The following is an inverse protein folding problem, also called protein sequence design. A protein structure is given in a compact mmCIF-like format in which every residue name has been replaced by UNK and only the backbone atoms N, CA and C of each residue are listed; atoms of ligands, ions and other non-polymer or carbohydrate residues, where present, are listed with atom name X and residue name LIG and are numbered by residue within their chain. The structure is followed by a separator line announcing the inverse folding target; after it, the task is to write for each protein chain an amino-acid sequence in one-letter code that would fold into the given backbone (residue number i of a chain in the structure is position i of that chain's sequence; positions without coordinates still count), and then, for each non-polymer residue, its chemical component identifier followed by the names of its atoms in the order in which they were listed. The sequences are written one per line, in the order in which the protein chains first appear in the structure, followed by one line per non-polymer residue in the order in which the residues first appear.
data_IF_454020386486
#
_entry.id   IF_454020386486
#
_cell.length_a   1.000
_cell.length_b   1.000
_cell.length_c   1.000
_cell.angle_alpha   90.00
_cell.angle_beta   90.00
_cell.angle_gamma   90.00
#
_symmetry.space_group_name_H-M   'P 1'
#
loop_
_entity.id
_entity.type
_entity.pdbx_description
1 polymer ?
#
# COMPACT_ATOMS: atom_id res chain seq x y z
N UNK A 1 4.93 5.73 -24.95
CA UNK A 1 4.75 5.62 -26.06
C UNK A 1 4.83 4.58 -27.02
N UNK A 2 5.76 3.80 -26.56
CA UNK A 2 6.57 2.40 -27.31
C UNK A 2 5.31 1.46 -27.88
N UNK A 3 4.25 1.82 -27.00
CA UNK A 3 3.10 0.93 -26.91
C UNK A 3 2.25 1.51 -28.65
N UNK A 4 2.13 2.81 -28.82
CA UNK A 4 1.55 2.75 -30.00
C UNK A 4 2.49 2.84 -31.03
N UNK A 5 3.80 2.23 -30.91
CA UNK A 5 4.59 2.12 -32.38
C UNK A 5 5.01 0.92 -32.52
N UNK A 6 4.65 0.14 -31.61
CA UNK A 6 4.80 -1.25 -31.66
C UNK A 6 3.80 -2.08 -31.96
N UNK A 7 2.46 -2.08 -31.55
CA UNK A 7 1.59 -2.47 -32.05
C UNK A 7 1.24 -3.68 -33.06
N UNK A 8 1.56 -3.22 -34.29
CA UNK A 8 1.51 -3.32 -35.85
C UNK A 8 2.27 -4.70 -36.02
N UNK A 9 3.13 -5.55 -35.49
CA UNK A 9 3.75 -6.47 -35.45
C UNK A 9 3.11 -8.18 -35.28
N UNK A 10 1.72 -7.91 -34.30
CA UNK A 10 1.64 -9.36 -34.23
C UNK A 10 0.64 -9.84 -35.34
N UNK A 11 0.68 -10.73 -36.53
CA UNK A 11 0.39 -11.89 -36.89
C UNK A 11 -0.81 -10.96 -37.93
N UNK A 12 -0.43 -11.02 -39.56
CA UNK A 12 -1.63 -10.84 -40.46
C UNK A 12 -2.81 -10.37 -40.13
N UNK A 13 -2.99 -9.11 -40.48
CA UNK A 13 -4.50 -8.52 -40.52
C UNK A 13 -4.00 -7.20 -40.21
N UNK A 14 -4.32 -6.30 -41.38
CA UNK A 14 -4.31 -4.98 -41.53
C UNK A 14 -4.25 -3.84 -40.12
N UNK A 15 -3.79 -3.87 -39.17
CA UNK A 15 -4.03 -3.01 -37.97
C UNK A 15 -3.12 -2.06 -38.45
N UNK A 16 -3.72 -0.84 -38.66
CA UNK A 16 -3.91 0.35 -38.33
C UNK A 16 -2.61 1.04 -37.54
N UNK A 17 -1.15 0.78 -37.68
CA UNK A 17 -0.71 1.18 -36.56
C UNK A 17 -0.92 3.18 -35.88
N UNK A 18 -1.13 3.01 -34.82
CA UNK A 18 -1.73 4.54 -34.01
C UNK A 18 -0.48 5.29 -34.94
N UNK A 19 0.57 5.14 -34.71
CA UNK A 19 1.68 5.74 -35.32
C UNK A 19 1.79 5.94 -36.94
N UNK A 20 1.29 5.61 -37.55
CA UNK A 20 1.17 6.09 -38.67
C UNK A 20 0.18 7.42 -38.59
N UNK A 21 -1.38 7.23 -37.71
CA UNK A 21 -2.01 8.34 -37.97
C UNK A 21 -1.71 9.50 -37.40
N UNK A 22 -0.82 9.45 -36.23
CA UNK A 22 0.29 10.20 -35.56
C UNK A 22 1.01 11.13 -35.99
N UNK A 23 2.04 10.32 -37.16
CA UNK A 23 2.78 10.93 -37.56
C UNK A 23 2.49 12.24 -38.33
N UNK A 24 1.30 12.21 -39.26
CA UNK A 24 0.80 13.33 -40.51
C UNK A 24 0.67 14.61 -39.51
N UNK A 25 -0.09 14.29 -38.42
CA UNK A 25 -0.65 15.12 -37.71
C UNK A 25 0.64 16.22 -36.82
N UNK A 26 1.44 15.19 -36.39
CA UNK A 26 2.90 15.66 -35.79
C UNK A 26 3.50 16.62 -36.39
N UNK A 27 3.56 16.30 -38.07
CA UNK A 27 4.22 16.67 -39.10
C UNK A 27 4.01 18.14 -39.48
N UNK A 28 2.61 18.33 -39.12
CA UNK A 28 1.36 19.38 -39.55
C UNK A 28 1.43 20.58 -38.89
N UNK A 29 2.13 19.48 -37.11
CA UNK A 29 1.79 20.77 -35.76
C UNK A 29 0.76 21.15 -35.65
N UNK A 30 -0.19 19.81 -35.99
CA UNK A 30 -1.44 19.84 -35.11
C UNK A 30 -1.79 18.89 -33.93
N UNK A 31 -0.41 18.20 -33.56
CA UNK A 31 -0.48 17.85 -32.36
C UNK A 31 0.80 17.71 -31.84
N UNK A 32 0.43 18.20 -30.33
CA UNK A 32 2.31 18.05 -29.44
C UNK A 32 1.66 17.18 -28.59
N UNK A 33 3.12 16.57 -28.46
CA UNK A 33 3.28 15.14 -27.90
C UNK A 33 4.53 14.92 -26.76
N UNK A 34 4.15 14.36 -25.23
CA UNK A 34 4.69 14.73 -24.43
C UNK A 34 4.52 12.63 -24.20
N UNK A 35 5.94 11.82 -24.84
CA UNK A 35 5.68 10.95 -24.24
C UNK A 35 6.67 10.15 -23.52
N UNK A 36 6.38 9.43 -22.51
CA UNK A 36 7.28 8.47 -21.71
C UNK A 36 7.82 7.39 -21.72
N UNK A 37 8.96 6.96 -21.54
CA UNK A 37 9.28 5.56 -22.38
C UNK A 37 10.47 4.78 -21.72
N UNK A 38 10.91 3.86 -21.63
CA UNK A 38 12.33 3.27 -21.33
C UNK A 38 13.45 3.45 -22.25
N UNK A 39 15.19 3.46 -21.94
CA UNK A 39 15.98 3.24 -22.72
C UNK A 39 15.80 2.56 -23.44
N UNK A 40 15.56 1.40 -23.18
CA UNK A 40 15.20 -0.13 -24.33
C UNK A 40 14.12 0.16 -25.22
N UNK A 41 13.19 0.51 -24.62
CA UNK A 41 12.34 0.66 -25.63
C UNK A 41 12.17 2.20 -26.65
N UNK A 42 13.14 2.81 -26.26
CA UNK A 42 13.47 3.94 -26.98
C UNK A 42 13.91 3.46 -28.40
N UNK A 43 15.37 2.97 -27.78
CA UNK A 43 16.24 2.21 -28.83
C UNK A 43 15.33 1.01 -30.16
N UNK A 44 14.56 0.31 -29.15
CA UNK A 44 13.71 -0.89 -29.91
C UNK A 44 12.77 -0.26 -31.18
N UNK A 45 12.46 0.79 -30.56
CA UNK A 45 11.13 1.38 -31.40
C UNK A 45 11.12 2.92 -31.90
N UNK A 46 11.13 3.73 -31.12
CA UNK A 46 11.58 5.14 -31.69
C UNK A 46 12.87 5.42 -32.87
N UNK A 47 13.82 5.10 -32.01
CA UNK A 47 14.87 5.48 -32.89
C UNK A 47 14.93 4.39 -34.25
N UNK A 48 14.60 3.71 -34.54
CA UNK A 48 14.49 2.64 -35.65
C UNK A 48 13.39 3.52 -36.45
N UNK A 49 12.46 4.56 -36.04
CA UNK A 49 11.74 5.61 -36.94
C UNK A 49 12.21 6.30 -37.28
N UNK A 50 12.99 6.73 -38.43
CA UNK A 50 12.94 7.67 -38.75
C UNK A 50 12.37 9.28 -38.75
N UNK A 51 11.03 8.91 -39.00
CA UNK A 51 9.77 9.76 -39.05
C UNK A 51 10.11 10.18 -37.66
N UNK A 52 9.86 9.43 -36.23
CA UNK A 52 9.26 9.95 -34.97
C UNK A 52 10.46 10.55 -34.67
N UNK A 53 11.59 9.84 -35.19
CA UNK A 53 13.24 10.49 -34.28
C UNK A 53 13.44 12.13 -34.74
N UNK A 54 12.50 12.26 -35.51
CA UNK A 54 13.25 13.77 -36.46
C UNK A 54 11.96 14.52 -35.88
N UNK A 55 10.84 14.49 -34.95
CA UNK A 55 9.80 15.41 -34.57
C UNK A 55 9.83 15.19 -33.07
N UNK A 56 10.85 14.45 -32.44
CA UNK A 56 10.70 14.47 -31.06
C UNK A 56 12.07 14.45 -30.60
N UNK A 57 12.13 15.44 -29.36
CA UNK A 57 13.39 15.98 -28.71
C UNK A 57 13.09 14.94 -27.47
N UNK A 58 14.18 14.75 -27.59
CA UNK A 58 15.08 13.58 -26.31
C UNK A 58 14.95 14.28 -24.86
N UNK A 59 14.62 14.16 -24.11
CA UNK A 59 14.69 14.78 -22.63
C UNK A 59 15.30 13.38 -21.47
N UNK A 60 16.23 13.33 -21.41
CA UNK A 60 16.83 12.49 -20.41
C UNK A 60 16.24 12.53 -19.07
N UNK A 61 15.76 11.79 -18.25
CA UNK A 61 15.56 11.88 -16.75
C UNK A 61 16.37 10.95 -16.00
N UNK A 62 17.09 11.15 -14.90
CA UNK A 62 18.85 10.95 -14.75
C UNK A 62 17.33 10.42 -13.11
N UNK A 63 17.93 9.50 -13.02
CA UNK A 63 17.67 9.35 -11.29
C UNK A 63 18.23 10.09 -10.21
N UNK A 64 16.94 10.62 -9.49
CA UNK A 64 17.73 11.73 -8.46
C UNK A 64 18.45 11.87 -7.14
N UNK A 65 19.62 12.03 -6.64
CA UNK A 65 20.26 12.47 -6.22
C UNK A 65 20.19 12.05 -4.27
N UNK A 66 20.15 11.46 -3.58
CA UNK A 66 19.41 11.23 -2.39
C UNK A 66 18.87 12.77 -1.54
N UNK A 67 19.48 13.25 -1.63
CA UNK A 67 19.06 15.04 -1.02
C UNK A 67 17.76 15.06 -2.22
N UNK A 68 17.97 15.06 -3.11
CA UNK A 68 16.64 15.18 -3.95
C UNK A 68 15.29 14.63 -3.81
N UNK A 69 15.80 13.45 -3.62
CA UNK A 69 14.63 12.47 -3.05
C UNK A 69 14.11 12.55 -1.88
N UNK A 70 14.42 13.07 -0.73
CA UNK A 70 14.42 13.53 0.17
C UNK A 70 13.41 14.93 0.30
N UNK A 71 13.79 15.74 -0.51
CA UNK A 71 13.05 16.92 -1.31
C UNK A 71 11.44 16.41 -1.56
N UNK A 72 11.52 15.73 -2.89
CA UNK A 72 10.44 14.99 -3.56
C UNK A 72 9.70 14.20 -2.43
N UNK A 73 9.65 13.46 -1.30
CA UNK A 73 9.14 12.50 -0.49
C UNK A 73 8.34 13.85 1.13
N UNK A 74 9.30 14.70 1.38
CA UNK A 74 8.48 15.63 2.15
C UNK A 74 7.84 16.39 1.63
N UNK A 75 7.75 16.93 0.46
CA UNK A 75 6.92 17.57 -0.37
C UNK A 75 5.42 16.59 -1.02
N UNK A 76 5.96 15.11 -0.73
CA UNK A 76 4.69 14.41 -1.10
C UNK A 76 4.40 13.51 0.41
N UNK A 77 4.99 13.71 1.89
CA UNK A 77 4.45 13.41 3.15
C UNK A 77 3.02 13.62 3.30
N UNK A 78 2.44 15.02 3.50
CA UNK A 78 1.45 15.37 3.42
C UNK A 78 0.10 13.96 3.65
N UNK A 79 0.18 14.07 1.51
CA UNK A 79 -0.41 12.92 0.79
C UNK A 79 -0.84 11.60 1.54
N UNK A 80 0.71 11.25 1.83
CA UNK A 80 0.85 9.83 2.36
C UNK A 80 -0.14 10.04 3.67
N UNK A 81 0.24 10.85 4.74
CA UNK A 81 -0.09 10.86 6.53
C UNK A 81 -2.01 11.03 6.03
N UNK A 82 -2.48 11.97 5.35
CA UNK A 82 -3.81 11.72 4.72
C UNK A 82 -4.48 9.86 4.26
N UNK A 83 -3.73 9.60 3.13
CA UNK A 83 -4.15 8.54 2.74
C UNK A 83 -3.92 7.23 3.61
N UNK A 84 -2.88 7.06 4.27
CA UNK A 84 -2.88 6.00 5.28
C UNK A 84 -3.26 6.22 6.87
N UNK A 85 -3.79 8.06 6.92
CA UNK A 85 -4.11 8.49 8.61
C UNK A 85 -3.37 7.89 9.47
N UNK A 86 -1.59 8.05 8.87
CA UNK A 86 -0.45 7.79 9.84
C UNK A 86 0.47 8.89 10.40
N UNK A 87 0.78 9.54 11.12
CA UNK A 87 1.71 10.46 11.45
C UNK A 87 2.65 9.61 10.55
N UNK A 88 4.21 10.59 9.62
CA UNK A 88 5.13 10.32 9.19
C UNK A 88 6.13 11.65 9.64
N UNK A 89 6.96 10.77 10.64
CA UNK A 89 8.01 11.84 11.05
C UNK A 89 9.17 11.97 10.17
N UNK A 90 9.90 13.30 9.75
CA UNK A 90 10.76 13.49 8.67
C UNK A 90 12.03 12.25 9.21
N UNK A 91 12.56 11.54 9.90
CA UNK A 91 13.83 10.52 10.45
C UNK A 91 12.74 9.71 9.74
N UNK A 92 11.70 9.40 9.93
CA UNK A 92 11.51 7.80 8.89
C UNK A 92 11.67 8.22 7.35
N UNK A 93 11.44 9.26 6.60
CA UNK A 93 12.02 9.74 5.44
C UNK A 93 13.50 9.74 4.56
N UNK A 94 14.09 10.18 5.94
CA UNK A 94 15.81 10.07 5.96
C UNK A 94 15.99 8.78 5.73
N UNK A 95 15.50 7.65 6.80
CA UNK A 95 15.83 6.02 6.87
C UNK A 95 15.11 5.72 5.29
N UNK A 96 14.26 6.23 5.61
CA UNK A 96 13.75 4.99 3.67
C UNK A 96 14.62 5.35 2.30
N UNK A 97 15.02 6.87 2.20
CA UNK A 97 15.98 7.09 1.71
C UNK A 97 17.35 6.39 1.72
N UNK A 98 17.83 6.40 3.04
CA UNK A 98 19.34 5.48 2.98
C UNK A 98 19.02 3.83 3.07
N UNK A 99 17.84 3.22 3.79
CA UNK A 99 17.55 1.86 3.17
C UNK A 99 17.33 1.36 2.27
N UNK A 100 16.47 2.33 1.74
CA UNK A 100 16.09 1.79 -0.01
C UNK A 100 17.22 1.89 -1.11
N UNK A 101 18.42 2.62 -0.91
CA UNK A 101 19.30 3.33 -1.48
C UNK A 101 20.17 1.97 -0.99
N UNK A 102 20.43 1.62 0.03
CA UNK A 102 21.77 0.22 0.61
C UNK A 102 20.95 -1.35 0.18
N UNK A 103 19.66 -1.33 0.17
CA UNK A 103 19.13 -2.58 0.33
C UNK A 103 18.16 -2.85 -0.91
N UNK A 104 17.79 -2.07 -1.74
CA UNK A 104 17.13 -2.00 -2.75
C UNK A 104 17.91 -1.46 -4.27
N UNK A 105 18.13 -2.91 -4.78
CA UNK A 105 18.97 -2.70 -5.76
C UNK A 105 18.40 -2.68 -7.34
N UNK A 106 17.54 -3.22 -7.21
CA UNK A 106 16.48 -3.77 -8.66
C UNK A 106 15.23 -2.64 -9.16
N UNK A 107 15.13 -1.70 -8.17
CA UNK A 107 14.43 -0.39 -8.17
C UNK A 107 15.63 0.87 -8.16
N UNK A 108 15.22 2.01 -8.94
CA UNK A 108 15.51 3.48 -8.78
C UNK A 108 14.96 4.49 -8.26
N UNK A 109 15.84 5.70 -7.52
CA UNK A 109 14.95 6.71 -6.51
C UNK A 109 14.13 7.54 -7.76
N UNK A 110 13.26 7.87 -7.50
CA UNK A 110 12.72 7.78 -5.97
C UNK A 110 11.94 6.78 -5.35
N UNK A 111 11.55 6.04 -6.35
CA UNK A 111 10.41 5.06 -6.62
C UNK A 111 10.73 3.84 -5.33
N UNK A 112 11.65 3.26 -5.19
CA UNK A 112 12.17 2.32 -4.45
C UNK A 112 12.07 2.91 -2.66
N UNK A 113 11.66 4.22 -2.40
CA UNK A 113 11.93 5.11 -1.20
C UNK A 113 10.87 5.20 -0.71
N UNK A 114 9.42 6.02 -1.60
CA UNK A 114 8.61 6.06 -1.96
C UNK A 114 7.91 4.51 -1.55
N UNK A 115 7.86 3.38 -1.85
CA UNK A 115 7.52 2.16 -2.07
C UNK A 115 7.64 1.67 -0.26
N UNK A 116 8.83 1.89 0.18
CA UNK A 116 9.39 1.77 0.90
C UNK A 116 8.16 2.25 2.29
N UNK A 117 8.30 3.81 2.43
CA UNK A 117 7.42 4.19 3.26
C UNK A 117 5.57 4.35 2.75
N UNK A 118 5.30 3.70 1.65
CA UNK A 118 3.84 3.63 1.41
C UNK A 118 3.63 1.87 2.42
N UNK A 119 4.71 0.97 1.84
CA UNK A 119 4.38 0.17 2.70
C UNK A 119 4.45 -0.38 4.18
N UNK A 120 4.94 0.50 4.87
CA UNK A 120 5.41 1.14 6.08
C UNK A 120 4.07 1.77 6.63
N UNK A 121 3.45 2.69 5.81
CA UNK A 121 2.49 3.22 6.46
C UNK A 121 1.20 2.15 6.34
N UNK A 122 0.90 1.64 5.25
CA UNK A 122 -0.24 0.49 5.45
C UNK A 122 -0.26 -0.56 6.22
N UNK A 123 1.57 -1.35 6.48
CA UNK A 123 1.42 -1.93 7.45
C UNK A 123 0.90 -1.25 9.28
N UNK A 124 1.32 -0.17 9.09
CA UNK A 124 0.99 0.38 10.47
C UNK A 124 -0.32 0.51 10.71
N UNK A 125 -1.08 0.98 9.62
CA UNK A 125 -2.22 1.17 9.79
C UNK A 125 -3.62 0.09 9.67
N UNK A 126 -2.80 -1.14 9.38
CA UNK A 126 -3.41 -2.03 9.66
C UNK A 126 -3.18 -2.63 10.73
N UNK A 127 -2.41 -2.51 11.34
CA UNK A 127 -1.77 -2.98 12.93
C UNK A 127 -2.87 -2.10 13.73
N UNK A 128 -3.35 -0.90 13.87
CA UNK A 128 -3.88 0.00 14.13
C UNK A 128 -5.11 -0.30 14.38
N UNK A 129 -5.66 -0.76 13.41
CA UNK A 129 -7.24 -1.18 13.05
C UNK A 129 -7.02 -3.05 13.36
N UNK A 130 -5.85 -4.10 13.85
CA UNK A 130 -6.07 -4.94 14.01
C UNK A 130 -6.33 -5.35 15.41
N UNK A 131 -7.19 -6.10 15.89
CA UNK A 131 -7.27 -6.85 17.44
C UNK A 131 -6.47 -7.31 17.86
N UNK A 132 -5.93 -6.65 19.08
CA UNK A 132 -4.54 -6.51 19.68
C UNK A 132 -4.40 -8.16 20.02
N UNK A 133 -3.13 -8.58 20.07
CA UNK A 133 -2.73 -9.70 20.58
C UNK A 133 -3.42 -10.05 21.36
N UNK A 134 -3.71 -9.66 22.77
CA UNK A 134 -3.94 -9.66 24.03
C UNK A 134 -5.39 -10.33 24.05
N UNK A 135 -6.64 -9.51 23.58
CA UNK A 135 -7.51 -9.23 22.81
C UNK A 135 -7.97 -10.96 22.41
N UNK A 136 -6.65 -11.19 20.93
CA UNK A 136 -6.80 -12.26 20.18
C UNK A 136 -6.53 -13.63 20.62
N UNK A 137 -5.32 -13.72 21.84
CA UNK A 137 -5.22 -14.87 22.59
C UNK A 137 -6.44 -14.99 23.46
N UNK A 138 -7.73 -13.82 24.52
CA UNK A 138 -8.46 -14.04 25.14
C UNK A 138 -9.65 -14.71 24.50
N UNK A 139 -10.40 -13.96 23.11
CA UNK A 139 -11.09 -14.71 22.19
C UNK A 139 -10.74 -16.09 21.94
N UNK A 140 -9.46 -16.53 21.36
CA UNK A 140 -9.48 -17.95 21.46
C UNK A 140 -9.28 -18.72 22.30
N UNK A 141 -8.51 -18.10 23.42
CA UNK A 141 -9.15 -19.04 25.01
C UNK A 141 -10.81 -19.08 25.11
N UNK A 142 -11.13 -18.19 25.35
CA UNK A 142 -12.76 -18.58 25.24
C UNK A 142 -13.56 -19.09 23.78
N UNK A 143 -13.42 -18.96 22.88
CA UNK A 143 -14.04 -20.27 22.47
C UNK A 143 -13.43 -21.93 22.36
N UNK A 144 -12.35 -22.13 22.69
CA UNK A 144 -11.99 -23.12 23.21
C UNK A 144 -12.78 -23.45 24.71
N UNK A 145 -12.80 -22.72 25.25
CA UNK A 145 -13.76 -22.93 26.92
C UNK A 145 -15.31 -23.26 26.90
N UNK A 146 -15.70 -22.74 25.84
CA UNK A 146 -17.17 -22.90 24.88
C UNK A 146 -17.23 -24.25 24.30
N UNK A 147 -15.77 -24.72 23.76
CA UNK A 147 -15.97 -25.60 22.82
C UNK A 147 -16.41 -26.98 24.04
N UNK A 148 -15.23 -26.93 24.83
CA UNK A 148 -15.34 -27.89 26.20
C UNK A 148 -16.47 -27.57 26.84
N UNK A 149 -16.92 -26.37 27.21
CA UNK A 149 -17.97 -26.69 28.14
C UNK A 149 -19.25 -27.40 27.14
N UNK A 150 -19.10 -27.10 26.14
CA UNK A 150 -20.12 -27.72 25.26
C UNK A 150 -20.45 -29.12 25.11
N UNK A 151 -19.05 -30.01 25.26
CA UNK A 151 -18.82 -31.48 24.98
C UNK A 151 -19.37 -31.84 26.25
N UNK A 152 -18.46 -31.21 27.56
CA UNK A 152 -18.87 -31.50 28.83
C UNK A 152 -20.27 -31.30 29.24
N UNK A 153 -20.89 -30.53 28.69
CA UNK A 153 -23.05 -30.68 28.84
C UNK A 153 -23.55 -31.77 28.12
N UNK A 154 -23.05 -32.68 27.16
CA UNK A 154 -23.22 -34.19 27.26
C UNK A 154 -23.10 -35.00 27.95
N UNK A 155 -21.89 -34.70 29.03
CA UNK A 155 -21.89 -36.04 29.69
C UNK A 155 -22.77 -35.69 31.03
N UNK A 156 -22.83 -37.12 31.38
CA UNK A 156 -23.45 -37.16 32.75
C UNK A 156 -22.85 -37.33 33.77
N UNK A 157 -21.52 -37.54 33.56
CA UNK A 157 -20.63 -38.44 34.56
C UNK A 157 -20.19 -37.16 35.82
N UNK A 158 -20.41 -37.81 37.17
CA UNK A 158 -19.88 -36.58 38.29
C UNK A 158 -18.70 -35.82 38.63
N UNK A 159 -17.37 -36.64 37.46
CA UNK A 159 -16.43 -36.00 37.23
C UNK A 159 -16.32 -35.13 35.97
N UNK A 160 -17.41 -35.25 35.25
CA UNK A 160 -17.50 -34.17 34.14
C UNK A 160 -18.58 -32.95 34.59
N UNK A 161 -19.27 -32.82 35.79
CA UNK A 161 -20.04 -32.17 36.17
C UNK A 161 -19.11 -31.23 36.87
N UNK A 162 -17.85 -31.89 37.89
CA UNK A 162 -17.17 -30.74 38.47
C UNK A 162 -16.20 -30.03 37.27
N UNK A 163 -15.80 -30.91 36.85
CA UNK A 163 -14.84 -30.00 35.18
C UNK A 163 -15.96 -29.41 34.64
N UNK A 164 -16.88 -28.78 34.39
CA UNK A 164 -17.93 -28.14 33.78
C UNK A 164 -17.89 -26.91 34.71
N UNK A 165 -18.06 -26.96 35.80
CA UNK A 165 -18.02 -26.01 37.13
C UNK A 165 -16.98 -25.67 37.07
N UNK A 166 -15.98 -25.94 36.60
CA UNK A 166 -14.48 -25.42 36.57
C UNK A 166 -14.12 -24.85 35.70
N UNK A 167 -14.85 -24.53 34.22
CA UNK A 167 -14.63 -24.09 33.01
C UNK A 167 -15.28 -23.22 33.14
N UNK A 168 -16.38 -23.15 33.24
CA UNK A 168 -17.92 -22.27 33.20
C UNK A 168 -17.06 -20.88 34.46
N UNK A 169 -16.40 -21.25 35.50
CA UNK A 169 -15.57 -20.09 36.27
C UNK A 169 -14.74 -19.58 35.48
N UNK A 170 -13.79 -20.28 34.81
CA UNK A 170 -12.60 -20.08 34.11
C UNK A 170 -13.14 -18.98 32.50
N UNK A 171 -14.33 -19.37 32.02
CA UNK A 171 -15.01 -18.59 31.19
C UNK A 171 -15.55 -17.53 31.68
N UNK A 172 -16.25 -17.27 32.68
CA UNK A 172 -16.68 -16.08 33.50
C UNK A 172 -15.72 -15.01 33.30
N UNK A 173 -14.41 -15.16 33.87
CA UNK A 173 -13.42 -14.74 34.43
C UNK A 173 -13.02 -13.80 33.10
N UNK A 174 -13.07 -15.33 32.25
CA UNK A 174 -12.05 -14.65 30.95
C UNK A 174 -13.15 -13.69 29.90
N UNK A 175 -14.68 -13.92 30.35
CA UNK A 175 -15.40 -13.52 29.38
C UNK A 175 -15.24 -11.53 29.86
N UNK A 176 -15.10 -11.21 31.32
CA UNK A 176 -14.89 -10.30 32.08
C UNK A 176 -13.72 -9.31 31.49
N UNK A 177 -12.26 -10.39 31.32
CA UNK A 177 -11.79 -9.79 31.18
C UNK A 177 -11.58 -9.07 28.94
N UNK A 178 -12.21 -9.91 28.52
CA UNK A 178 -12.56 -9.77 27.15
C UNK A 178 -13.19 -9.09 26.63
N UNK A 179 -14.24 -8.11 27.86
CA UNK A 179 -15.17 -7.00 27.79
C UNK A 179 -14.26 -6.05 28.16
N UNK A 180 -13.45 -6.47 28.83
CA UNK A 180 -12.26 -4.74 29.33
C UNK A 180 -11.60 -4.63 28.92
N UNK A 181 -10.86 -5.63 28.06
CA UNK A 181 -9.85 -5.45 26.91
C UNK A 181 -10.91 -4.53 25.28
N UNK A 182 -11.76 -5.51 24.96
CA UNK A 182 -12.50 -4.90 23.91
C UNK A 182 -12.94 -3.53 23.94
N UNK A 183 -13.57 -2.86 25.55
CA UNK A 183 -13.65 -2.08 25.50
C UNK A 183 -12.59 -0.98 25.30
N UNK A 184 -11.84 -0.87 26.08
CA UNK A 184 -10.10 -0.39 25.72
C UNK A 184 -9.69 -0.11 24.28
N UNK A 185 -9.87 -1.06 23.54
CA UNK A 185 -9.79 -1.31 21.92
C UNK A 185 -10.60 -0.18 21.23
N UNK A 186 -11.98 -0.29 21.25
CA UNK A 186 -13.25 0.36 20.92
C UNK A 186 -12.73 2.06 21.06
N UNK A 187 -12.53 2.26 22.21
CA UNK A 187 -12.19 3.69 22.81
C UNK A 187 -11.16 4.26 21.99
N UNK A 188 -10.08 3.34 22.12
CA UNK A 188 -8.43 3.72 21.21
C UNK A 188 -8.99 3.80 19.54
N UNK A 189 -9.96 3.15 19.37
CA UNK A 189 -10.27 2.91 17.61
C UNK A 189 -10.85 4.42 17.46
N UNK A 190 -11.99 4.99 18.44
CA UNK A 190 -13.15 5.97 17.95
C UNK A 190 -12.49 7.17 18.27
N UNK A 191 -11.26 7.12 19.02
CA UNK A 191 -10.36 8.39 19.51
C UNK A 191 -9.64 8.90 18.14
N UNK A 192 -8.86 7.56 17.69
CA UNK A 192 -8.40 7.67 16.38
C UNK A 192 -8.83 8.10 15.05
N UNK A 193 -10.13 7.56 14.90
CA UNK A 193 -10.86 7.82 14.16
C UNK A 193 -11.36 9.45 14.26
N UNK A 194 -12.08 9.83 15.15
CA UNK A 194 -12.23 11.41 15.65
C UNK A 194 -11.12 12.22 14.70
N UNK A 195 -9.82 11.73 15.04
CA UNK A 195 -8.69 12.37 15.10
C UNK A 195 -8.40 13.10 13.84
N UNK A 196 -8.85 11.80 12.78
CA UNK A 196 -9.06 11.60 11.81
C UNK A 196 -9.42 12.31 10.81
N UNK A 197 -10.74 12.21 11.23
CA UNK A 197 -12.12 13.40 10.71
C UNK A 197 -11.57 14.66 10.80
N UNK A 198 -11.03 14.93 11.83
CA UNK A 198 -10.64 16.48 12.37
C UNK A 198 -9.40 16.60 11.20
N UNK A 199 -8.75 15.53 10.98
CA UNK A 199 -7.59 16.39 10.08
C UNK A 199 -8.50 16.32 8.64
N UNK A 200 -8.94 15.85 8.06
CA UNK A 200 -9.92 15.64 6.66
C UNK A 200 -10.56 17.00 6.42
N UNK A 201 -11.14 16.86 7.68
CA UNK A 201 -12.28 19.25 7.45
C UNK A 201 -10.95 19.72 7.43
N UNK A 202 -9.78 20.09 8.22
CA UNK A 202 -9.41 21.07 8.38
C UNK A 202 -8.19 21.14 7.01
N UNK A 203 -8.57 20.35 6.12
CA UNK A 203 -7.25 20.03 4.98
C UNK A 203 -8.13 20.29 3.54
N UNK A 204 -9.59 19.81 4.26
CA UNK A 204 -10.49 20.42 3.12
C UNK A 204 -10.97 21.73 3.07
N UNK A 205 -10.38 22.63 3.67
CA UNK A 205 -10.64 23.90 4.29
C UNK A 205 -9.41 24.86 3.10
#
# INVERSE_FOLDING_TARGET
IHMLVGTGKTGQGDTMDAANILKPMMARGELKVIGATTLKEYQQYIEKDAALERRMQKVFVKEPSKEETLTIMRGLKQRWELFHQVKIHDNALVAAVELSDRYINDRYLPDKAIDLIDEAAAKIKTQMYSTPKALDEVNRRVVYLETEKAALSEEKDDKSKKLLQHTEKQLEELKKKQATLNKEWREQKDEHDKLNASRKKLENM
#
